data_IF_236335576564
#
_entry.id   IF_236335576564
#
_cell.length_a   1.000
_cell.length_b   1.000
_cell.length_c   1.000
_cell.angle_alpha   90.00
_cell.angle_beta   90.00
_cell.angle_gamma   90.00
#
_symmetry.space_group_name_H-M   'P 1'
#
loop_
_entity.id
_entity.type
_entity.pdbx_description
1 polymer ?
#
# COMPACT_ATOMS: atom_id res chain seq x y z
N UNK A 1 -41.31 -8.54 8.19
CA UNK A 1 -40.81 -7.04 8.41
C UNK A 1 -39.26 -7.39 8.43
N UNK A 2 -38.26 -7.15 7.77
CA UNK A 2 -37.21 -7.07 7.84
C UNK A 2 -36.45 -6.23 8.96
N UNK A 3 -35.87 -6.90 9.72
CA UNK A 3 -34.99 -6.38 10.30
C UNK A 3 -33.65 -5.63 10.03
N UNK A 4 -33.53 -4.47 9.61
CA UNK A 4 -32.30 -3.67 9.20
C UNK A 4 -31.27 -3.92 10.84
N UNK A 5 -30.03 -4.42 10.66
CA UNK A 5 -29.24 -3.62 11.00
C UNK A 5 -27.78 -4.29 10.45
N UNK A 6 -27.43 -2.79 9.87
CA UNK A 6 -26.40 -2.43 9.15
C UNK A 6 -25.38 -2.60 10.48
N UNK A 7 -24.41 -3.71 10.37
CA UNK A 7 -23.22 -3.40 11.00
C UNK A 7 -22.12 -2.71 10.74
N UNK A 8 -21.77 -1.55 11.30
CA UNK A 8 -21.33 -0.64 11.29
C UNK A 8 -19.71 -0.55 11.90
N UNK A 9 -19.06 -1.46 10.70
CA UNK A 9 -17.77 -1.84 10.71
C UNK A 9 -16.76 -0.34 10.47
N UNK A 10 -16.24 0.44 11.72
CA UNK A 10 -15.55 1.31 11.80
C UNK A 10 -14.03 0.86 11.32
N UNK A 11 -13.23 1.19 10.28
CA UNK A 11 -12.06 0.83 9.84
C UNK A 11 -10.95 1.13 10.44
N UNK A 12 -10.98 1.96 11.36
CA UNK A 12 -9.78 2.50 12.00
C UNK A 12 -9.35 2.00 13.11
N UNK A 13 -8.04 1.31 13.09
CA UNK A 13 -7.52 0.56 13.94
C UNK A 13 -7.34 2.26 14.66
N UNK A 14 -7.41 1.38 16.49
CA UNK A 14 -7.26 2.85 17.13
C UNK A 14 -5.75 3.15 17.49
N UNK A 15 -5.05 4.13 17.66
CA UNK A 15 -4.03 4.97 17.67
C UNK A 15 -3.76 4.27 18.80
N UNK A 16 -3.77 3.56 20.28
CA UNK A 16 -3.57 2.71 21.48
C UNK A 16 -2.83 1.30 20.82
N UNK A 17 -3.54 0.86 19.56
CA UNK A 17 -2.77 -0.30 19.12
C UNK A 17 -1.60 -0.05 18.40
N UNK A 18 -1.70 0.54 18.15
CA UNK A 18 0.00 1.12 17.22
C UNK A 18 1.32 1.36 17.93
N UNK A 19 0.70 1.63 19.23
CA UNK A 19 1.56 1.54 20.66
C UNK A 19 2.06 0.24 20.99
N UNK A 20 1.29 -0.98 20.20
CA UNK A 20 2.08 -2.59 20.47
C UNK A 20 3.25 -2.93 19.72
N UNK A 21 4.07 -3.45 20.23
CA UNK A 21 5.40 -3.58 19.31
C UNK A 21 5.04 -4.68 18.68
N UNK A 22 4.78 -3.85 17.43
CA UNK A 22 4.71 -5.02 15.60
C UNK A 22 5.56 -5.57 15.36
N UNK A 23 5.48 -7.20 14.80
CA UNK A 23 6.00 -7.86 14.15
C UNK A 23 6.12 -7.70 12.47
N UNK A 24 6.82 -7.88 12.08
CA UNK A 24 7.19 -8.02 10.79
C UNK A 24 6.50 -8.98 10.40
N UNK A 25 5.48 -9.12 9.49
CA UNK A 25 5.01 -10.80 9.06
C UNK A 25 5.90 -11.35 8.56
N UNK A 26 6.88 -11.13 7.88
CA UNK A 26 7.62 -12.24 7.04
C UNK A 26 8.61 -12.16 7.92
N UNK A 27 9.57 -11.72 8.71
CA UNK A 27 10.46 -11.93 9.20
C UNK A 27 10.70 -12.27 10.72
N UNK A 28 9.64 -11.59 11.19
CA UNK A 28 9.50 -11.73 13.19
C UNK A 28 10.13 -10.37 13.50
N UNK A 29 11.03 -9.35 12.73
CA UNK A 29 11.18 -8.18 13.31
C UNK A 29 10.83 -7.13 13.85
N UNK A 30 10.89 -6.01 14.53
CA UNK A 30 9.97 -4.96 14.63
C UNK A 30 9.96 -4.10 13.89
N UNK A 31 8.62 -3.66 13.71
CA UNK A 31 8.39 -2.83 12.31
C UNK A 31 8.70 -1.30 12.92
N UNK A 32 9.19 -0.64 12.42
CA UNK A 32 9.70 0.89 12.81
C UNK A 32 8.89 2.11 12.57
N UNK A 33 7.69 3.16 12.65
CA UNK A 33 7.06 4.19 11.89
C UNK A 33 8.25 4.98 11.93
N UNK A 34 7.82 5.15 10.48
CA UNK A 34 8.60 6.21 9.91
C UNK A 34 7.29 7.55 8.74
N UNK A 35 8.25 8.68 8.91
CA UNK A 35 7.32 9.50 8.49
C UNK A 35 7.59 9.40 6.96
N UNK A 36 6.03 10.17 5.55
CA UNK A 36 6.55 9.81 4.71
C UNK A 36 5.39 10.99 3.98
N UNK A 37 6.16 12.28 4.60
CA UNK A 37 5.17 13.55 4.64
C UNK A 37 4.73 13.73 5.85
N UNK A 38 3.10 14.02 5.14
CA UNK A 38 2.20 13.70 6.85
C UNK A 38 1.72 12.39 7.10
N UNK A 39 1.79 11.51 6.35
CA UNK A 39 1.69 9.81 6.56
C UNK A 39 2.91 9.11 7.10
N UNK A 40 2.36 8.33 7.96
CA UNK A 40 3.49 7.47 8.98
C UNK A 40 3.39 5.64 8.44
N UNK A 41 4.32 5.32 7.67
CA UNK A 41 4.70 4.01 7.16
C UNK A 41 5.25 2.98 8.00
N UNK A 42 4.79 1.91 8.65
CA UNK A 42 5.73 0.83 9.17
C UNK A 42 6.98 -0.06 8.60
N UNK A 43 8.15 0.09 8.47
CA UNK A 43 9.27 -0.06 7.49
C UNK A 43 9.42 -1.11 9.08
N UNK A 44 9.49 -2.73 8.13
CA UNK A 44 10.90 -3.62 8.61
C UNK A 44 12.29 -3.13 8.26
N UNK A 45 13.44 -3.25 9.26
CA UNK A 45 14.47 -2.62 9.71
C UNK A 45 15.41 -3.59 8.81
N UNK A 46 14.70 -4.90 8.83
CA UNK A 46 15.37 -6.17 8.31
C UNK A 46 15.57 -7.00 7.21
N UNK A 47 13.78 -6.84 6.64
CA UNK A 47 13.98 -7.15 5.25
C UNK A 47 13.23 -6.34 4.47
N UNK A 48 13.35 -5.05 4.51
CA UNK A 48 12.61 -3.92 3.97
C UNK A 48 11.30 -3.48 3.39
N UNK A 49 10.48 -4.56 4.10
CA UNK A 49 8.69 -4.62 3.84
C UNK A 49 8.21 -3.29 4.27
N UNK A 50 7.33 -3.07 3.81
CA UNK A 50 6.65 -2.17 4.60
C UNK A 50 4.95 -2.14 4.89
N UNK A 51 4.48 -2.14 5.93
CA UNK A 51 3.41 -2.28 6.23
C UNK A 51 2.38 -0.62 6.19
N UNK A 52 1.20 -0.91 5.84
CA UNK A 52 0.55 0.34 5.85
C UNK A 52 -1.27 -0.15 6.21
N UNK A 53 -1.44 0.62 6.83
CA UNK A 53 -2.99 0.88 7.56
C UNK A 53 -3.69 0.89 6.30
N UNK A 54 -5.09 1.16 6.77
CA UNK A 54 -6.08 1.04 5.63
C UNK A 54 -6.36 2.84 5.38
N UNK A 55 -5.99 2.77 4.00
CA UNK A 55 -6.22 4.13 3.77
C UNK A 55 -5.11 5.38 3.25
N UNK A 56 -3.63 4.56 4.26
CA UNK A 56 -2.36 4.97 3.84
C UNK A 56 -2.09 4.67 2.18
N UNK A 57 -1.87 3.98 2.03
CA UNK A 57 -1.55 3.85 0.30
C UNK A 57 -2.70 4.54 -0.52
N UNK A 58 -3.70 5.20 -0.71
CA UNK A 58 -4.20 5.97 -1.00
C UNK A 58 -4.02 7.31 -0.66
N UNK A 59 -3.50 7.73 0.32
CA UNK A 59 -3.04 8.99 0.76
C UNK A 59 -1.52 9.31 -0.26
N UNK A 60 -0.90 8.38 0.20
CA UNK A 60 0.86 7.93 -0.72
C UNK A 60 0.61 8.63 -1.93
N UNK A 61 -0.63 7.99 -2.90
CA UNK A 61 -1.11 7.88 -4.54
C UNK A 61 -1.36 9.06 -4.71
N UNK A 62 -2.34 10.50 -3.43
CA UNK A 62 -2.47 11.51 -4.01
C UNK A 62 -1.07 12.50 -3.79
N UNK A 63 -0.09 12.07 -2.60
CA UNK A 63 1.23 13.49 -2.39
C UNK A 63 2.09 13.30 -3.89
N UNK A 64 2.11 12.79 -5.12
CA UNK A 64 3.08 12.29 -6.02
C UNK A 64 4.33 12.06 -5.34
N UNK A 65 4.43 11.56 -4.30
CA UNK A 65 6.11 11.20 -4.10
C UNK A 65 6.59 10.05 -4.61
N UNK A 66 7.89 9.95 -4.85
CA UNK A 66 8.68 8.48 -5.43
C UNK A 66 9.05 8.14 -5.23
N UNK A 67 10.22 7.40 -5.24
CA UNK A 67 11.13 6.34 -4.60
C UNK A 67 11.06 6.37 -3.04
N UNK A 68 9.89 6.31 -2.63
CA UNK A 68 9.65 6.76 -1.28
C UNK A 68 10.54 5.41 -0.25
N UNK A 69 10.87 4.26 -0.66
CA UNK A 69 11.56 3.29 -0.10
C UNK A 69 12.49 3.45 -0.03
N UNK A 70 13.86 3.88 -0.83
CA UNK A 70 14.94 4.40 -1.24
C UNK A 70 14.96 5.78 -0.24
N UNK A 71 14.55 6.89 -0.44
CA UNK A 71 14.58 7.60 0.59
C UNK A 71 14.40 7.43 1.98
N UNK A 72 13.53 6.51 2.48
CA UNK A 72 13.45 5.72 3.78
C UNK A 72 14.72 5.00 4.31
N UNK A 73 15.51 4.46 3.28
CA UNK A 73 16.77 4.06 2.83
C UNK A 73 17.76 4.68 3.39
N UNK A 74 17.91 6.34 2.28
CA UNK A 74 19.16 7.02 3.20
C UNK A 74 19.21 7.35 4.04
N UNK A 75 17.75 8.24 4.51
CA UNK A 75 17.30 8.76 5.71
C UNK A 75 17.75 7.73 6.83
N UNK A 76 17.18 6.39 7.18
CA UNK A 76 16.89 5.82 8.30
C UNK A 76 17.83 4.33 8.30
N UNK A 77 18.11 4.07 7.06
CA UNK A 77 19.16 2.73 6.76
C UNK A 77 18.32 1.52 6.81
N UNK A 78 19.04 0.45 7.13
CA UNK A 78 19.05 -0.52 6.63
C UNK A 78 19.66 -1.57 7.44
N UNK A 79 19.67 -1.36 8.29
CA UNK A 79 20.96 -2.29 9.74
C UNK A 79 20.63 -3.49 9.01
N UNK A 80 21.49 -4.74 9.04
CA UNK A 80 21.90 -6.09 8.68
C UNK A 80 20.83 -7.05 9.82
N UNK A 81 20.08 -7.08 9.69
CA UNK A 81 19.29 -8.11 9.98
C UNK A 81 19.24 -9.93 10.29
N UNK A 82 19.64 -10.64 11.05
CA UNK A 82 19.34 -11.96 10.78
C UNK A 82 17.99 -12.10 9.84
N UNK A 83 18.19 -12.42 8.13
CA UNK A 83 17.50 -13.17 7.40
C UNK A 83 16.56 -14.05 8.28
N UNK A 84 15.50 -13.95 9.33
CA UNK A 84 14.91 -15.57 8.90
C UNK A 84 13.67 -15.75 8.32
N UNK A 85 13.52 -15.97 6.55
CA UNK A 85 12.60 -15.50 5.65
C UNK A 85 12.06 -17.18 5.89
N UNK A 86 10.97 -16.95 7.10
CA UNK A 86 9.60 -18.10 7.15
C UNK A 86 9.05 -17.48 6.12
N UNK A 87 9.15 -17.85 5.02
CA UNK A 87 8.11 -18.06 4.00
C UNK A 87 7.27 -18.86 4.29
N UNK A 88 6.09 -18.38 5.07
CA UNK A 88 4.66 -18.66 5.53
C UNK A 88 3.55 -17.95 5.19
N UNK A 89 2.26 -18.80 5.91
CA UNK A 89 1.41 -17.45 5.78
C UNK A 89 1.60 -16.42 7.01
N UNK A 90 1.75 -15.37 6.32
CA UNK A 90 2.30 -14.13 6.96
C UNK A 90 0.40 -13.78 7.68
N UNK A 91 1.17 -13.05 9.42
CA UNK A 91 -0.21 -13.20 10.13
C UNK A 91 -0.26 -11.27 10.08
N UNK A 92 -1.25 -10.86 10.07
CA UNK A 92 -1.67 -9.63 10.55
C UNK A 92 -0.69 -8.99 11.43
N UNK A 93 -0.09 -7.88 11.71
CA UNK A 93 0.49 -7.41 12.77
C UNK A 93 -0.11 -6.98 13.61
N UNK A 94 -1.66 -6.97 13.24
CA UNK A 94 -2.82 -6.27 14.31
C UNK A 94 -3.63 -7.02 14.88
N UNK A 95 -4.15 -7.80 13.66
CA UNK A 95 -5.13 -8.80 13.66
C UNK A 95 -4.78 -10.26 14.16
N UNK A 96 -3.83 -10.93 15.49
CA UNK A 96 -2.96 -11.95 15.81
C UNK A 96 -3.67 -13.05 14.78
N UNK A 97 -4.95 -13.44 14.95
CA UNK A 97 -5.38 -14.40 14.25
C UNK A 97 -5.57 -14.78 13.14
N UNK A 98 -5.40 -13.48 12.32
CA UNK A 98 -5.91 -13.29 10.74
C UNK A 98 -4.77 -13.15 9.95
N UNK A 99 -4.60 -14.23 9.34
CA UNK A 99 -3.53 -14.66 7.91
C UNK A 99 -4.01 -13.51 6.73
N UNK A 100 -3.03 -13.05 6.45
CA UNK A 100 -2.44 -12.20 5.20
C UNK A 100 -3.06 -12.86 4.07
N UNK A 101 -4.02 -12.16 3.02
CA UNK A 101 -4.66 -12.68 1.82
C UNK A 101 -3.96 -11.86 0.92
N UNK A 102 -3.01 -12.88 0.08
CA UNK A 102 -2.34 -12.50 -1.25
C UNK A 102 -3.22 -12.03 -2.64
N UNK A 103 -2.78 -10.74 -2.92
CA UNK A 103 -3.59 -10.29 -3.83
C UNK A 103 -2.37 -9.52 -4.74
N UNK A 104 -2.82 -9.98 -6.39
CA UNK A 104 -1.79 -8.82 -7.18
C UNK A 104 -2.62 -7.99 -7.75
N UNK A 105 -1.61 -6.94 -7.77
CA UNK A 105 -2.78 -5.58 -7.99
C UNK A 105 -0.99 -5.16 -8.90
N UNK A 106 -2.62 -4.12 -10.32
CA UNK A 106 -1.78 -3.51 -11.52
C UNK A 106 -1.95 -4.39 -12.40
N UNK A 107 -2.12 -4.09 -13.95
CA UNK A 107 -2.64 -4.63 -15.17
C UNK A 107 -1.30 -4.50 -15.83
N UNK A 108 -0.14 -4.16 -15.39
CA UNK A 108 1.19 -3.89 -16.71
C UNK A 108 1.95 -4.23 -16.04
N UNK A 109 2.20 -4.57 -14.36
CA UNK A 109 3.34 -5.07 -13.61
C UNK A 109 2.30 -5.68 -11.91
N UNK A 110 2.29 -6.86 -12.34
CA UNK A 110 1.68 -7.82 -11.30
C UNK A 110 2.70 -7.17 -9.93
N UNK A 111 2.15 -6.35 -9.09
CA UNK A 111 2.35 -6.26 -7.88
C UNK A 111 1.79 -7.11 -6.85
N UNK A 112 2.68 -8.13 -5.89
CA UNK A 112 2.04 -9.13 -5.03
C UNK A 112 1.88 -7.98 -3.62
N UNK A 113 0.68 -8.08 -3.53
CA UNK A 113 -0.10 -7.22 -1.87
C UNK A 113 -0.68 -8.29 -1.30
N UNK A 114 -0.13 -8.28 0.01
CA UNK A 114 -0.99 -8.89 1.00
C UNK A 114 -1.75 -7.97 2.10
N UNK A 115 -2.98 -8.52 2.22
CA UNK A 115 -4.01 -7.87 2.78
C UNK A 115 -4.98 -8.44 4.30
N UNK A 116 -4.79 -7.85 5.48
CA UNK A 116 -5.82 -8.24 6.23
C UNK A 116 -7.08 -8.19 5.85
N UNK A 117 -8.35 -9.08 5.89
CA UNK A 117 -9.44 -9.13 5.84
C UNK A 117 -10.45 -8.36 6.88
N UNK A 118 -9.70 -7.89 7.75
CA UNK A 118 -9.96 -7.55 9.26
C UNK A 118 -10.35 -6.01 9.27
N UNK A 119 -9.10 -5.46 9.60
CA UNK A 119 -8.05 -4.07 9.21
C UNK A 119 -8.10 -3.00 7.71
N UNK A 120 -8.27 -4.59 7.24
CA UNK A 120 -7.80 -3.62 5.64
C UNK A 120 -5.79 -3.37 5.39
N UNK A 121 -5.19 -3.38 6.35
CA UNK A 121 -3.68 -2.93 6.58
C UNK A 121 -3.24 -3.80 5.37
N UNK A 122 -2.07 -3.44 4.78
CA UNK A 122 -1.46 -4.13 3.81
C UNK A 122 -0.10 -4.48 3.95
N UNK A 123 0.69 -5.38 3.74
CA UNK A 123 1.78 -5.91 3.69
C UNK A 123 2.53 -5.55 1.85
N UNK A 124 3.13 -5.19 1.86
CA UNK A 124 4.91 -4.78 1.14
C UNK A 124 5.83 -5.15 0.61
N UNK A 125 5.96 -6.02 0.04
CA UNK A 125 7.66 -6.34 0.04
C UNK A 125 8.39 -5.52 -0.47
N UNK A 126 10.15 -5.51 -0.29
CA UNK A 126 10.76 -4.64 -0.70
C UNK A 126 10.73 -4.53 -2.14
N UNK A 127 10.68 -2.48 -2.58
CA UNK A 127 10.26 -2.65 -3.56
C UNK A 127 9.21 -2.61 -4.13
N UNK A 128 8.01 -2.82 -3.12
CA UNK A 128 6.36 -3.25 -3.79
C UNK A 128 5.54 -1.84 -4.33
N UNK A 129 5.99 -0.99 -2.72
CA UNK A 129 5.52 0.31 -2.71
C UNK A 129 5.71 1.54 -3.84
N UNK A 130 6.95 1.17 -4.31
CA UNK A 130 7.49 2.35 -5.70
C UNK A 130 6.65 1.93 -6.67
N UNK A 131 7.20 0.58 -6.67
CA UNK A 131 5.94 -0.08 -8.14
C UNK A 131 4.60 0.45 -8.40
N UNK A 132 3.99 0.00 -6.78
CA UNK A 132 2.64 0.49 -6.77
C UNK A 132 2.36 2.02 -6.97
N UNK A 133 3.27 2.94 -6.78
CA UNK A 133 3.37 4.58 -7.09
C UNK A 133 3.65 4.78 -8.32
N UNK A 134 4.75 4.22 -8.95
CA UNK A 134 4.80 4.45 -10.93
C UNK A 134 3.63 4.07 -11.92
N UNK A 135 2.88 2.61 -11.42
CA UNK A 135 1.90 2.01 -11.94
C UNK A 135 0.44 3.24 -12.83
N UNK A 136 0.34 3.82 -11.26
CA UNK A 136 -0.98 4.74 -10.87
C UNK A 136 -0.74 5.84 -12.21
N UNK A 137 0.65 6.12 -12.40
CA UNK A 137 1.09 7.14 -13.42
C UNK A 137 0.75 6.56 -14.76
N UNK A 138 1.43 5.51 -15.28
CA UNK A 138 0.90 4.97 -16.67
C UNK A 138 -0.56 4.88 -16.73
N UNK A 139 -1.57 4.29 -15.70
CA UNK A 139 -2.74 4.00 -15.86
C UNK A 139 -3.50 5.86 -16.47
N UNK A 140 -2.87 6.75 -15.25
CA UNK A 140 -3.50 8.16 -15.75
C UNK A 140 -3.07 8.79 -16.99
N UNK A 141 -2.02 8.40 -17.36
CA UNK A 141 -1.11 9.02 -18.60
C UNK A 141 -2.05 8.34 -19.84
N UNK A 142 -2.66 7.32 -19.82
CA UNK A 142 -2.95 6.49 -20.64
C UNK A 142 -4.13 7.09 -20.62
N UNK A 143 -5.27 7.07 -19.91
CA UNK A 143 -6.76 7.42 -19.94
C UNK A 143 -6.56 9.02 -20.23
N UNK A 144 -6.05 10.25 -20.15
CA UNK A 144 -5.71 11.22 -20.34
C UNK A 144 -5.71 11.43 -21.79
N UNK A 145 -4.33 10.55 -22.69
CA UNK A 145 -3.83 10.61 -23.95
C UNK A 145 -4.95 9.73 -25.06
N UNK A 146 -5.49 9.08 -24.77
CA UNK A 146 -6.46 7.99 -25.33
C UNK A 146 -8.05 9.10 -25.42
N UNK A 147 -8.45 9.23 -24.43
CA UNK A 147 -9.99 9.41 -24.58
C UNK A 147 -10.14 11.38 -25.11
N UNK A 148 -9.11 11.80 -24.74
CA UNK A 148 -8.98 13.24 -24.86
C UNK A 148 -8.55 13.66 -26.81
N UNK A 149 -7.46 13.04 -26.53
CA UNK A 149 -7.34 13.12 -28.28
C UNK A 149 -8.18 12.80 -29.15
N UNK A 150 -8.93 11.31 -28.49
CA UNK A 150 -10.27 10.92 -29.59
C UNK A 150 -11.72 12.08 -29.34
N UNK A 151 -11.69 12.64 -28.23
CA UNK A 151 -13.08 13.63 -28.28
C UNK A 151 -12.21 15.00 -28.75
N UNK A 152 -11.62 15.57 -28.76
CA UNK A 152 -11.00 16.88 -29.55
C UNK A 152 -11.06 16.84 -31.18
N UNK A 153 -10.19 15.44 -31.46
CA UNK A 153 -10.67 14.80 -32.67
C UNK A 153 -11.68 14.81 -32.78
N UNK A 154 -12.99 14.46 -32.49
CA UNK A 154 -14.11 14.47 -32.83
C UNK A 154 -14.93 15.76 -32.58
N UNK A 155 -14.38 16.70 -31.87
CA UNK A 155 -15.03 17.77 -31.73
C UNK A 155 -14.92 18.72 -33.07
N UNK A 156 -13.26 18.78 -33.35
CA UNK A 156 -12.39 19.54 -34.30
C UNK A 156 -13.82 18.92 -35.81
N UNK A 157 -13.62 17.93 -35.93
CA UNK A 157 -14.25 17.73 -37.10
C UNK A 157 -15.93 17.87 -37.42
N UNK A 158 -16.38 18.34 -36.39
CA UNK A 158 -17.97 19.37 -36.17
C UNK A 158 -18.19 20.68 -36.33
N UNK A 159 -16.76 21.26 -36.16
CA UNK A 159 -17.02 22.82 -36.22
C UNK A 159 -15.78 23.28 -37.85
N UNK A 160 -15.47 22.30 -38.51
CA UNK A 160 -15.27 22.47 -39.45
C UNK A 160 -16.18 21.89 -40.78
N UNK A 161 -17.69 22.19 -40.49
CA UNK A 161 -18.89 21.35 -41.66
C UNK A 161 -19.51 23.20 -41.79
#
# INVERSE_FOLDING_TARGET
>A
MPFTNTVNVNPAVPQWLKDLDMKCPKCGAMLTPLPVGDITVDKCQSCDGIWLDHGELEKLRKTGLRDIEKTLEEQYGNPPAPMSSLDGYLRCPYCADEGLRTNYVSYMQPVKMDHCAVCFGMWLDKRELDKLLEDKQQLDAVQVEGGMKAMFAALAKRIGR
#
